data_IF_447603187694
#
_entry.id   IF_447603187694
#
_cell.length_a   1.000
_cell.length_b   1.000
_cell.length_c   1.000
_cell.angle_alpha   90.00
_cell.angle_beta   90.00
_cell.angle_gamma   90.00
#
_symmetry.space_group_name_H-M   'P 1'
#
loop_
_entity.id
_entity.type
_entity.pdbx_description
1 polymer ?
#
# COMPACT_ATOMS: atom_id res chain seq x y z
N UNK A 1 -13.93 15.14 0.99
CA UNK A 1 -13.55 14.51 -0.62
C UNK A 1 -12.41 13.82 -0.79
N UNK A 2 -11.36 12.55 -1.06
CA UNK A 2 -9.82 12.66 -1.31
C UNK A 2 -8.96 13.54 -2.05
N UNK A 3 -8.47 14.02 -1.37
CA UNK A 3 -7.36 15.07 -2.53
C UNK A 3 -6.53 14.20 -3.61
N UNK A 4 -7.04 14.72 -4.71
CA UNK A 4 -6.12 13.84 -6.26
C UNK A 4 -4.64 13.86 -5.91
N UNK A 5 -3.94 15.11 -5.28
CA UNK A 5 -2.72 14.92 -4.57
C UNK A 5 -2.44 13.13 -3.75
N UNK A 6 -2.91 13.54 -2.60
CA UNK A 6 -3.12 12.11 -1.73
C UNK A 6 -3.13 11.19 -2.26
N UNK A 7 -3.99 10.81 -3.56
CA UNK A 7 -4.33 10.13 -4.05
C UNK A 7 -2.82 9.75 -5.17
N UNK A 8 -2.11 10.64 -5.98
CA UNK A 8 -0.86 10.53 -6.99
C UNK A 8 0.20 10.27 -5.24
N UNK A 9 0.36 10.54 -4.05
CA UNK A 9 1.11 10.24 -3.66
C UNK A 9 1.77 8.68 -3.03
N UNK A 10 0.60 8.32 -2.79
CA UNK A 10 0.04 6.84 -2.21
C UNK A 10 1.09 5.76 -3.25
N UNK A 11 0.30 6.56 -4.66
CA UNK A 11 0.76 6.00 -5.80
C UNK A 11 2.12 5.64 -6.01
N UNK A 12 2.74 6.95 -6.25
CA UNK A 12 3.89 7.55 -6.26
C UNK A 12 4.78 6.49 -5.45
N UNK A 13 4.77 6.53 -3.98
CA UNK A 13 4.83 5.30 -2.68
C UNK A 13 5.15 4.29 -3.02
N UNK A 14 3.92 3.59 -3.55
CA UNK A 14 3.56 2.19 -3.60
C UNK A 14 4.56 2.06 -5.19
N UNK A 15 4.55 2.64 -6.09
CA UNK A 15 5.73 2.15 -6.90
C UNK A 15 7.51 2.74 -6.87
N UNK A 16 7.37 3.56 -5.91
CA UNK A 16 9.01 3.39 -5.57
C UNK A 16 9.62 2.37 -4.54
N UNK A 17 8.91 1.54 -3.79
CA UNK A 17 8.65 0.66 -2.81
C UNK A 17 8.43 -0.49 -4.00
N UNK A 18 7.86 -0.72 -4.95
CA UNK A 18 7.85 -1.78 -5.79
C UNK A 18 8.79 -2.17 -6.82
N UNK A 19 9.22 -0.60 -7.25
CA UNK A 19 10.71 -0.69 -7.75
C UNK A 19 12.05 -1.33 -7.16
N UNK A 20 11.94 -0.93 -6.01
CA UNK A 20 13.14 -1.06 -5.05
C UNK A 20 13.49 -2.00 -3.69
N UNK A 21 12.16 -3.05 -3.71
CA UNK A 21 11.94 -3.75 -2.25
C UNK A 21 11.82 -4.76 -3.17
N UNK A 22 12.08 -6.60 -2.61
CA UNK A 22 12.07 -7.48 -2.22
C UNK A 22 12.05 -8.26 -0.93
N UNK A 23 10.49 -8.50 -1.43
CA UNK A 23 9.85 -9.13 -0.34
C UNK A 23 9.87 -10.51 -0.01
N UNK A 24 10.47 -11.08 1.01
CA UNK A 24 11.07 -12.20 1.67
C UNK A 24 10.99 -13.70 -0.38
N UNK A 25 12.00 -12.68 -0.93
CA UNK A 25 12.52 -13.36 -2.29
C UNK A 25 11.17 -13.06 -3.29
N UNK A 26 9.89 -12.68 -3.12
CA UNK A 26 9.23 -11.97 -4.22
C UNK A 26 9.18 -10.64 -4.07
N UNK A 27 9.48 -10.75 -5.20
CA UNK A 27 9.32 -8.96 -6.43
C UNK A 27 7.19 -8.73 -6.13
N UNK A 28 6.64 -7.72 -5.25
CA UNK A 28 5.75 -7.71 -5.58
C UNK A 28 5.16 -6.36 -6.36
N UNK A 29 4.29 -6.17 -7.23
CA UNK A 29 3.73 -4.67 -7.45
C UNK A 29 3.12 -3.94 -6.79
N UNK A 30 3.15 -2.47 -6.87
CA UNK A 30 2.57 -1.51 -6.48
C UNK A 30 1.23 -1.65 -5.63
N UNK A 31 0.45 -2.73 -6.76
CA UNK A 31 -1.02 -2.95 -6.75
C UNK A 31 -0.97 -4.05 -5.32
N UNK A 32 -0.04 -5.20 -4.93
CA UNK A 32 0.20 -6.08 -3.99
C UNK A 32 0.93 -5.21 -3.05
N UNK A 33 1.75 -4.25 -2.95
CA UNK A 33 1.92 -3.36 -2.13
C UNK A 33 1.15 -2.66 -1.45
N UNK A 34 0.00 -2.42 -2.24
CA UNK A 34 -0.93 -1.44 -1.56
C UNK A 34 -1.92 -2.75 -0.61
N UNK A 35 -2.26 -3.51 -0.87
CA UNK A 35 -2.72 -4.57 -0.63
C UNK A 35 -1.89 -5.23 1.02
N UNK A 36 -0.85 -4.98 0.89
CA UNK A 36 0.00 -5.66 2.44
C UNK A 36 -0.10 -4.88 2.84
N UNK A 37 0.28 -3.04 2.68
CA UNK A 37 0.41 -2.19 3.58
C UNK A 37 -1.18 -1.69 4.34
N UNK A 38 -2.48 -2.11 3.30
CA UNK A 38 -3.80 -1.70 3.77
C UNK A 38 -4.31 -2.73 4.93
N UNK A 39 -3.47 -4.17 4.55
CA UNK A 39 -3.62 -5.22 5.79
C UNK A 39 -3.43 -4.81 6.94
N UNK A 40 -1.97 -3.63 7.25
CA UNK A 40 -1.32 -3.75 7.98
C UNK A 40 -2.47 -2.80 9.10
N UNK A 41 -3.35 -1.84 8.43
CA UNK A 41 -3.87 -0.65 8.99
C UNK A 41 -5.68 -1.42 9.02
N UNK A 42 -6.01 -2.06 8.63
CA UNK A 42 -7.00 -2.30 8.69
C UNK A 42 -7.64 -4.18 8.68
N UNK A 43 -8.16 -4.51 9.29
CA UNK A 43 -8.85 -6.48 9.76
C UNK A 43 -9.48 -6.74 8.14
N UNK A 44 -8.43 -7.40 7.59
CA UNK A 44 -9.02 -8.46 6.20
C UNK A 44 -10.03 -9.42 6.84
N UNK A 45 -11.19 -9.60 5.81
CA UNK A 45 -11.87 -10.04 5.55
C UNK A 45 -11.70 -11.82 5.02
N UNK A 46 -11.84 -13.01 5.56
CA UNK A 46 -12.02 -13.98 4.88
C UNK A 46 -13.24 -15.13 4.82
N UNK A 47 -13.39 -15.36 3.42
CA UNK A 47 -14.65 -15.67 3.25
C UNK A 47 -14.51 -17.20 2.45
N UNK A 48 -15.23 -18.16 2.56
CA UNK A 48 -15.39 -19.31 0.97
C UNK A 48 -14.99 -19.55 0.44
N UNK A 49 -14.27 -20.37 -0.63
CA UNK A 49 -14.29 -19.81 -1.77
C UNK A 49 -15.49 -20.56 -2.73
N UNK A 50 -15.25 -20.04 -3.85
CA UNK A 50 -16.62 -20.63 -4.76
C UNK A 50 -16.26 -22.46 -5.03
N UNK A 51 -14.82 -22.55 -5.45
CA UNK A 51 -14.41 -23.90 -5.83
C UNK A 51 -13.84 -24.23 -4.72
N UNK A 52 -14.27 -24.13 -3.34
CA UNK A 52 -13.60 -24.40 -1.82
C UNK A 52 -12.40 -23.52 -1.55
N UNK A 53 -11.31 -23.54 -0.60
CA UNK A 53 -10.83 -23.13 -0.32
C UNK A 53 -11.31 -21.89 0.71
N UNK A 54 -10.57 -21.20 0.60
CA UNK A 54 -10.58 -19.28 0.91
C UNK A 54 -10.01 -17.87 0.41
N UNK A 55 -11.31 -16.86 0.50
CA UNK A 55 -10.63 -15.56 -0.19
C UNK A 55 -10.32 -14.34 0.94
N UNK A 56 -9.29 -13.92 0.99
CA UNK A 56 -9.18 -12.60 1.77
C UNK A 56 -9.08 -11.53 0.94
N UNK A 57 -10.35 -10.53 1.57
CA UNK A 57 -10.97 -9.51 0.79
C UNK A 57 -10.08 -8.26 2.12
N UNK A 58 -9.52 -8.26 0.95
CA UNK A 58 -8.20 -6.48 2.00
C UNK A 58 -9.44 -5.34 1.47
N UNK A 59 -9.26 -4.17 2.44
CA UNK A 59 -9.77 -2.72 2.34
C UNK A 59 -9.84 -2.23 1.20
N UNK A 60 -10.60 -1.69 0.53
CA UNK A 60 -10.98 -0.57 -0.46
C UNK A 60 -10.41 0.67 -0.52
N UNK A 61 -8.86 1.25 -0.79
CA UNK A 61 -8.64 2.24 -0.76
C UNK A 61 -9.87 3.49 -1.11
N UNK A 62 -10.50 3.39 -2.16
CA UNK A 62 -11.44 4.20 -2.70
C UNK A 62 -12.66 4.77 -1.85
N UNK A 63 -12.55 3.72 -0.20
CA UNK A 63 -13.60 4.19 0.37
C UNK A 63 -13.39 4.68 1.92
N UNK A 64 -11.97 4.70 1.32
CA UNK A 64 -10.90 5.20 2.70
C UNK A 64 -11.18 6.99 2.78
N UNK A 65 -11.39 7.29 4.24
CA UNK A 65 -11.77 8.61 4.70
C UNK A 65 -10.69 9.11 4.61
N UNK A 66 -10.50 10.47 4.31
CA UNK A 66 -9.00 11.57 4.73
C UNK A 66 -8.11 11.10 5.58
N UNK A 67 -8.34 11.04 6.85
CA UNK A 67 -7.28 10.40 7.55
C UNK A 67 -6.78 8.90 7.75
N UNK A 68 -7.24 8.20 6.88
CA UNK A 68 -6.89 7.07 7.02
C UNK A 68 -6.40 6.67 5.25
N UNK A 69 -6.51 7.32 4.22
CA UNK A 69 -5.17 8.16 3.81
C UNK A 69 -4.20 8.57 3.89
N UNK A 70 -4.18 9.41 4.56
CA UNK A 70 -2.93 9.70 5.42
C UNK A 70 -2.23 9.17 6.20
N UNK A 71 -2.95 8.04 7.24
CA UNK A 71 -2.28 6.91 7.69
C UNK A 71 -1.42 5.55 6.83
N UNK A 72 -2.05 5.43 6.01
CA UNK A 72 -1.68 4.37 4.55
C UNK A 72 -0.44 5.18 3.67
N UNK A 73 -0.58 6.56 3.75
CA UNK A 73 0.81 7.22 3.17
C UNK A 73 1.83 7.17 3.73
N UNK A 74 1.60 7.77 5.34
CA UNK A 74 2.60 7.77 6.57
C UNK A 74 3.57 6.22 6.70
N UNK A 75 2.71 4.97 6.22
CA UNK A 75 2.88 3.80 7.05
C UNK A 75 3.94 3.43 5.19
N UNK A 76 3.25 4.07 4.09
CA UNK A 76 3.79 3.74 2.92
C UNK A 76 5.34 4.40 2.92
N UNK A 77 5.95 5.56 3.27
CA UNK A 77 6.85 6.18 3.32
C UNK A 77 7.50 5.56 4.63
N UNK A 78 6.95 5.11 6.19
CA UNK A 78 7.97 4.88 6.95
C UNK A 78 8.36 3.43 6.98
N UNK A 79 7.64 3.12 5.98
CA UNK A 79 7.87 1.23 6.02
C UNK A 79 9.24 1.30 4.42
N UNK A 80 8.81 2.35 3.40
CA UNK A 80 10.09 2.59 2.56
C UNK A 80 11.03 2.55 2.92
N UNK A 81 11.24 3.68 4.08
CA UNK A 81 11.95 4.42 4.47
C UNK A 81 13.23 3.04 5.16
N UNK A 82 12.49 2.45 6.04
CA UNK A 82 12.64 1.24 6.79
C UNK A 82 13.43 0.31 5.54
N UNK A 83 13.05 0.38 4.77
CA UNK A 83 13.78 -0.81 3.56
C UNK A 83 14.60 0.17 2.61
N UNK A 84 15.50 1.50 3.20
CA UNK A 84 16.10 1.90 2.57
C UNK A 84 15.60 2.31 1.15
N UNK A 85 14.44 2.91 0.76
CA UNK A 85 13.73 3.20 -0.78
C UNK A 85 14.26 4.54 -0.89
N UNK A 86 14.79 5.03 -1.80
CA UNK A 86 15.10 5.86 -2.10
C UNK A 86 13.31 6.96 -2.74
N UNK A 87 12.77 7.60 -2.25
CA UNK A 87 11.68 8.09 -2.84
C UNK A 87 11.70 9.29 -3.76
N UNK A 88 11.09 9.19 -4.94
CA UNK A 88 11.21 10.70 -5.36
C UNK A 88 10.74 12.03 -5.38
N UNK A 89 9.33 11.64 -4.54
CA UNK A 89 8.82 12.54 -4.38
C UNK A 89 9.29 13.52 -2.76
N UNK A 90 10.60 12.99 -2.62
CA UNK A 90 11.24 13.83 -1.34
C UNK A 90 12.93 14.23 -2.10
N UNK A 91 12.86 14.33 -2.90
CA UNK A 91 14.16 14.71 -3.64
C UNK A 91 14.38 16.39 -3.08
N UNK A 92 14.34 17.13 -2.16
CA UNK A 92 14.99 18.37 -1.93
C UNK A 92 16.05 18.41 -3.45
N UNK A 93 16.34 19.15 -4.28
CA UNK A 93 17.36 19.95 -4.90
C UNK A 93 18.04 20.32 -4.28
#
# INVERSE_FOLDING_TARGET
>A
MRSLEQNRMMWANLEDIAQQVVWYGVKLTKDEWKDVLTAALKKQKVVPGIEGGFVVIGARTSKMTVPEMTELIELSTAFGTQQGVKFRAFVDD
#
